data_IF_680941124346
#
_entry.id   IF_680941124346
#
_cell.length_a   1.000
_cell.length_b   1.000
_cell.length_c   1.000
_cell.angle_alpha   90.00
_cell.angle_beta   90.00
_cell.angle_gamma   90.00
#
_symmetry.space_group_name_H-M   'P 1'
#
loop_
_entity.id
_entity.type
_entity.pdbx_description
1 polymer ?
#
# COMPACT_ATOMS: atom_id res chain seq x y z
N UNK A 1 24.50 -68.16 -28.05
CA UNK A 1 24.55 -67.52 -29.03
C UNK A 1 23.54 -66.49 -29.69
N UNK A 2 22.89 -65.46 -28.16
CA UNK A 2 23.52 -64.05 -28.20
C UNK A 2 23.37 -63.36 -29.52
N UNK A 3 22.67 -62.25 -28.74
CA UNK A 3 23.19 -60.86 -28.98
C UNK A 3 22.38 -60.29 -30.77
N UNK A 4 21.76 -61.36 -31.24
CA UNK A 4 20.82 -60.21 -32.69
C UNK A 4 19.16 -60.17 -32.44
N UNK A 5 18.94 -60.55 -31.57
CA UNK A 5 17.05 -60.54 -32.12
C UNK A 5 16.92 -59.30 -30.95
N UNK A 6 17.41 -58.79 -30.38
CA UNK A 6 16.77 -57.75 -29.44
C UNK A 6 16.53 -56.20 -29.67
N UNK A 7 16.91 -56.14 -31.10
CA UNK A 7 17.27 -54.39 -32.07
C UNK A 7 16.30 -54.28 -32.61
N UNK A 8 15.26 -54.85 -33.21
CA UNK A 8 14.32 -54.41 -33.40
C UNK A 8 12.76 -54.75 -32.43
N UNK A 9 12.58 -53.63 -31.80
CA UNK A 9 11.27 -53.18 -31.67
C UNK A 9 11.51 -51.71 -30.79
N UNK A 10 11.40 -50.99 -31.39
CA UNK A 10 10.74 -49.60 -31.95
C UNK A 10 10.16 -49.40 -30.68
N UNK A 11 9.92 -48.49 -30.02
CA UNK A 11 9.37 -47.04 -29.38
C UNK A 11 7.73 -47.06 -29.32
N UNK A 12 7.47 -47.41 -28.37
CA UNK A 12 6.05 -46.58 -28.21
C UNK A 12 6.46 -46.20 -26.14
N UNK A 13 7.44 -45.40 -26.07
CA UNK A 13 7.33 -44.65 -25.12
C UNK A 13 6.18 -43.77 -24.56
N UNK A 14 5.43 -44.00 -23.79
CA UNK A 14 4.11 -43.29 -23.61
C UNK A 14 4.71 -41.84 -23.04
N UNK A 15 4.15 -41.23 -24.09
CA UNK A 15 4.17 -39.45 -24.13
C UNK A 15 4.17 -39.00 -22.91
N UNK A 16 3.26 -39.78 -21.97
CA UNK A 16 2.53 -39.16 -21.12
C UNK A 16 3.54 -39.38 -19.54
N UNK A 17 4.72 -39.97 -19.32
CA UNK A 17 5.62 -39.86 -18.44
C UNK A 17 6.61 -39.12 -18.48
N UNK A 18 7.02 -38.13 -19.73
CA UNK A 18 8.04 -37.48 -19.90
C UNK A 18 7.27 -35.89 -19.79
N UNK A 19 6.22 -35.82 -19.98
CA UNK A 19 5.31 -34.76 -19.95
C UNK A 19 4.63 -34.50 -18.48
N UNK A 20 4.99 -35.90 -17.59
CA UNK A 20 4.86 -35.47 -15.76
C UNK A 20 6.35 -35.39 -15.51
N UNK A 21 7.34 -35.43 -16.06
CA UNK A 21 8.74 -35.47 -15.64
C UNK A 21 8.90 -33.83 -15.60
N UNK A 22 8.84 -33.41 -16.70
CA UNK A 22 9.34 -32.04 -17.17
C UNK A 22 7.69 -31.06 -16.49
N UNK A 23 7.17 -31.53 -15.67
CA UNK A 23 6.01 -30.24 -15.14
C UNK A 23 6.04 -30.37 -13.68
N UNK A 24 7.18 -30.82 -13.18
CA UNK A 24 7.47 -30.98 -11.82
C UNK A 24 8.45 -29.64 -11.58
N UNK A 25 9.54 -29.21 -12.75
CA UNK A 25 10.15 -27.83 -12.38
C UNK A 25 9.58 -26.72 -13.37
N UNK A 26 8.42 -26.47 -13.28
CA UNK A 26 7.19 -25.39 -13.67
C UNK A 26 6.76 -25.17 -12.51
N UNK A 27 7.73 -23.92 -11.74
CA UNK A 27 7.19 -23.05 -10.77
C UNK A 27 6.02 -21.85 -11.69
N UNK A 28 4.90 -22.69 -11.54
CA UNK A 28 3.30 -21.61 -11.71
C UNK A 28 3.77 -20.19 -11.02
N UNK A 29 4.00 -19.21 -10.97
CA UNK A 29 4.02 -17.94 -9.85
C UNK A 29 2.87 -18.62 -8.99
N UNK A 30 3.18 -18.99 -7.66
CA UNK A 30 1.83 -18.74 -7.12
C UNK A 30 0.80 -17.67 -6.96
N UNK A 31 -0.07 -17.98 -7.18
CA UNK A 31 -1.47 -16.06 -7.28
C UNK A 31 -0.85 -15.44 -6.26
N UNK A 32 -0.52 -16.12 -4.99
CA UNK A 32 -0.17 -15.80 -3.46
C UNK A 32 0.89 -14.98 -3.51
N UNK A 33 1.87 -14.83 -4.43
CA UNK A 33 3.15 -13.64 -4.72
C UNK A 33 3.07 -12.37 -4.59
N UNK A 34 2.05 -12.03 -4.84
CA UNK A 34 1.38 -10.69 -4.79
C UNK A 34 0.05 -10.24 -3.76
N UNK A 35 -0.17 -11.18 -2.92
CA UNK A 35 -1.14 -10.99 -1.60
C UNK A 35 -0.43 -9.93 -0.85
N UNK A 36 -0.54 -8.87 -1.25
CA UNK A 36 -0.55 -7.88 -0.20
C UNK A 36 -1.23 -7.92 0.94
N UNK A 37 -0.26 -7.49 2.06
CA UNK A 37 -0.90 -7.71 3.50
C UNK A 37 -2.43 -7.77 3.80
N UNK A 38 -3.11 -8.70 4.05
CA UNK A 38 -5.01 -8.95 4.10
C UNK A 38 -4.83 -7.45 5.68
N UNK A 39 -5.56 -7.22 5.56
CA UNK A 39 -6.23 -6.42 6.52
C UNK A 39 -6.38 -6.96 7.54
N UNK A 40 -5.51 -6.88 8.73
CA UNK A 40 -5.46 -8.36 10.03
C UNK A 40 -6.54 -7.66 10.87
N UNK A 41 -7.34 -6.21 11.03
CA UNK A 41 -8.77 -5.70 11.77
C UNK A 41 -9.86 -5.71 11.28
N UNK A 42 -11.05 -5.65 12.28
CA UNK A 42 -11.94 -5.78 11.36
C UNK A 42 -12.61 -4.42 12.11
N UNK A 43 -11.39 -3.52 12.78
CA UNK A 43 -11.98 -2.26 13.50
C UNK A 43 -11.80 -1.54 12.55
N UNK A 44 -13.33 -0.87 13.33
CA UNK A 44 -14.03 0.30 12.37
C UNK A 44 -13.16 1.88 12.45
N UNK A 45 -13.19 1.75 10.87
CA UNK A 45 -12.41 2.97 10.93
C UNK A 45 -12.70 4.57 12.18
N UNK A 46 -11.35 4.64 12.23
CA UNK A 46 -11.71 6.14 13.28
C UNK A 46 -11.99 7.13 12.93
N UNK A 47 -13.09 7.85 13.77
CA UNK A 47 -13.76 9.15 13.30
C UNK A 47 -14.04 10.24 13.84
N UNK A 48 -13.96 11.38 13.25
CA UNK A 48 -14.34 12.35 14.21
C UNK A 48 -15.30 12.54 15.68
N UNK A 49 -16.26 11.89 15.71
CA UNK A 49 -17.05 11.22 16.56
C UNK A 49 -16.53 10.90 17.86
N UNK A 50 -15.16 9.82 17.34
CA UNK A 50 -15.15 8.83 18.04
C UNK A 50 -13.40 9.89 18.75
N UNK A 51 -13.07 10.81 17.88
CA UNK A 51 -11.50 11.96 18.70
C UNK A 51 -12.48 12.69 19.32
N UNK A 52 -13.43 13.42 18.99
CA UNK A 52 -14.04 14.46 20.15
C UNK A 52 -15.05 13.42 21.39
N UNK A 53 -15.02 11.96 21.74
CA UNK A 53 -15.33 10.96 22.76
C UNK A 53 -14.16 10.86 23.30
N UNK A 54 -12.76 10.69 22.96
CA UNK A 54 -11.78 10.79 23.35
C UNK A 54 -10.91 11.89 24.31
N UNK A 55 -11.19 12.85 23.54
CA UNK A 55 -11.02 14.28 23.73
C UNK A 55 -11.96 14.58 25.22
N UNK A 56 -13.50 14.90 25.59
CA UNK A 56 -14.52 14.46 26.23
C UNK A 56 -13.89 13.61 27.25
N UNK A 57 -13.45 12.63 27.00
CA UNK A 57 -13.40 11.71 28.14
C UNK A 57 -12.06 11.53 28.87
N UNK A 58 -11.00 12.48 28.18
CA UNK A 58 -9.55 12.68 28.39
C UNK A 58 -8.67 12.04 28.18
N UNK A 59 -9.20 10.82 27.37
CA UNK A 59 -8.42 10.04 27.07
C UNK A 59 -7.69 10.96 26.11
N UNK A 60 -5.74 10.31 26.08
CA UNK A 60 -5.10 10.87 24.91
C UNK A 60 -5.47 10.91 23.75
N UNK A 61 -5.32 11.02 22.60
CA UNK A 61 -5.09 11.08 21.10
C UNK A 61 -3.91 10.73 20.42
N UNK A 62 -3.32 9.78 19.56
CA UNK A 62 -2.43 9.45 18.98
C UNK A 62 -2.27 10.05 17.56
N UNK A 63 -1.04 10.74 17.36
CA UNK A 63 -1.23 11.24 16.11
C UNK A 63 0.65 11.05 15.49
N UNK A 64 -0.03 10.36 14.51
CA UNK A 64 1.88 9.46 13.54
C UNK A 64 2.05 9.92 12.53
N UNK A 65 2.77 10.58 12.17
CA UNK A 65 3.22 11.11 10.64
C UNK A 65 3.59 9.36 9.86
N UNK A 66 3.09 9.47 8.48
CA UNK A 66 3.74 8.23 7.47
C UNK A 66 3.36 9.07 6.37
N UNK A 67 4.61 8.39 5.46
CA UNK A 67 4.93 8.68 4.04
C UNK A 67 5.38 7.82 3.00
N UNK A 68 4.63 6.58 3.61
CA UNK A 68 4.75 5.37 2.81
C UNK A 68 4.11 4.00 2.99
N UNK A 69 4.11 3.05 1.97
CA UNK A 69 2.93 1.94 2.64
C UNK A 69 3.30 0.95 3.96
N UNK A 70 4.82 0.69 4.12
CA UNK A 70 5.40 0.25 5.40
C UNK A 70 5.05 0.95 6.73
N UNK A 71 5.55 2.12 6.56
CA UNK A 71 5.31 2.93 7.91
C UNK A 71 4.16 2.81 8.05
N UNK A 72 2.62 3.21 7.25
CA UNK A 72 1.46 2.94 7.45
C UNK A 72 0.88 2.02 7.48
N UNK A 73 1.34 0.40 7.96
CA UNK A 73 0.98 -0.65 8.18
C UNK A 73 1.57 -0.96 9.42
N UNK A 74 2.18 -0.41 9.96
CA UNK A 74 3.39 -0.52 11.13
C UNK A 74 2.04 0.74 11.98
N UNK A 75 1.87 1.97 11.34
CA UNK A 75 0.49 2.70 12.08
C UNK A 75 -0.68 2.04 12.38
N UNK A 76 -0.84 1.42 11.48
CA UNK A 76 -2.58 0.68 11.60
C UNK A 76 -2.37 -0.57 12.83
N UNK A 77 -1.36 -1.55 12.52
CA UNK A 77 -0.65 -2.25 13.15
C UNK A 77 -0.91 -1.80 15.28
N UNK A 78 0.07 -0.42 15.26
CA UNK A 78 0.25 0.11 16.45
C UNK A 78 -1.05 0.41 17.24
N UNK A 79 -2.64 0.70 15.85
CA UNK A 79 -3.40 1.23 16.95
C UNK A 79 -3.62 2.80 16.46
N UNK A 80 -2.88 3.61 16.00
CA UNK A 80 -2.59 5.01 16.00
C UNK A 80 -4.50 5.46 15.61
N UNK A 81 -4.51 6.30 16.68
CA UNK A 81 -5.63 7.18 16.29
C UNK A 81 -6.09 7.94 14.85
N UNK A 82 -4.54 8.50 14.47
CA UNK A 82 -4.46 9.68 13.24
C UNK A 82 -3.27 9.28 12.87
N UNK A 83 -3.21 9.04 11.53
CA UNK A 83 -2.25 9.43 10.71
C UNK A 83 -2.14 10.42 9.28
N UNK A 84 -0.99 11.59 9.24
CA UNK A 84 -0.80 12.31 8.62
C UNK A 84 0.33 12.46 7.98
N UNK A 85 0.06 12.78 6.62
CA UNK A 85 0.76 12.68 5.91
C UNK A 85 1.15 14.65 5.30
N UNK A 86 2.24 15.23 5.96
CA UNK A 86 2.61 16.45 5.83
C UNK A 86 3.86 16.37 4.95
N UNK A 87 4.23 17.79 5.00
CA UNK A 87 4.86 18.79 3.71
C UNK A 87 6.48 18.01 4.58
N UNK A 88 6.62 17.95 5.65
CA UNK A 88 7.75 17.47 6.44
C UNK A 88 8.28 16.19 5.80
N UNK A 89 7.99 15.55 4.33
CA UNK A 89 8.29 14.26 3.50
C UNK A 89 9.54 15.01 2.68
N UNK A 90 8.93 16.57 2.43
CA UNK A 90 9.93 17.13 1.77
C UNK A 90 11.52 17.03 2.30
N UNK A 91 11.67 16.95 4.04
CA UNK A 91 12.45 16.89 4.36
C UNK A 91 13.49 15.44 4.75
N UNK A 92 11.94 14.60 5.17
CA UNK A 92 13.10 13.42 5.68
C UNK A 92 12.34 12.13 4.57
N UNK A 93 11.74 12.79 3.91
CA UNK A 93 11.81 11.56 2.65
C UNK A 93 12.72 12.06 1.51
N UNK A 94 12.80 13.35 0.64
CA UNK A 94 13.05 13.69 -0.34
C UNK A 94 14.82 14.60 -0.16
N UNK A 95 15.42 14.50 1.07
CA UNK A 95 16.67 15.33 1.42
C UNK A 95 16.45 16.73 1.58
N UNK A 96 15.60 17.76 1.45
CA UNK A 96 15.59 18.60 1.23
C UNK A 96 15.64 19.92 2.15
N UNK A 97 16.48 20.83 2.52
CA UNK A 97 16.57 21.76 3.83
C UNK A 97 15.11 22.29 4.27
N UNK A 98 13.77 22.48 3.42
CA UNK A 98 13.15 22.86 3.70
C UNK A 98 11.76 22.12 3.29
N UNK A 99 10.56 22.71 3.62
CA UNK A 99 9.36 21.99 2.97
C UNK A 99 8.77 22.23 1.77
N UNK A 100 9.07 23.87 1.59
CA UNK A 100 9.00 24.54 0.65
C UNK A 100 8.96 23.69 -1.03
N UNK A 101 9.88 22.82 -1.44
CA UNK A 101 10.30 22.39 -2.16
C UNK A 101 8.99 21.11 -3.34
N UNK A 102 8.65 20.69 -1.73
CA UNK A 102 7.53 19.47 -2.18
C UNK A 102 6.56 20.33 -3.09
N UNK A 103 6.18 19.25 -3.75
CA UNK A 103 4.69 19.71 -4.95
C UNK A 103 3.72 19.11 -4.30
N UNK A 104 2.40 19.24 -4.84
CA UNK A 104 1.48 18.68 -4.55
C UNK A 104 1.33 17.62 -5.07
N UNK A 105 1.94 17.15 -6.18
CA UNK A 105 1.70 15.82 -7.24
C UNK A 105 2.56 14.61 -5.98
N UNK A 106 3.79 15.28 -5.64
CA UNK A 106 4.57 14.33 -4.24
C UNK A 106 3.51 13.83 -3.48
N UNK A 107 3.54 15.09 -2.56
CA UNK A 107 2.17 14.83 -1.65
C UNK A 107 0.94 13.92 -2.02
N UNK A 108 0.38 13.88 -3.23
CA UNK A 108 -0.38 12.72 -3.58
C UNK A 108 -0.06 11.39 -3.23
N UNK A 109 1.39 10.95 -4.27
CA UNK A 109 2.15 10.19 -4.18
C UNK A 109 2.08 9.37 -2.52
N UNK A 110 2.39 10.36 -1.77
CA UNK A 110 2.48 9.74 -0.61
C UNK A 110 0.93 9.33 0.31
N UNK A 111 0.31 10.22 -0.14
CA UNK A 111 -1.34 10.15 0.14
C UNK A 111 -1.08 8.76 -0.33
N UNK A 112 -1.30 8.83 -1.53
CA UNK A 112 -1.82 6.92 -2.08
C UNK A 112 -1.18 5.90 -1.15
N UNK A 113 0.26 5.72 -1.35
CA UNK A 113 0.93 4.97 -0.84
C UNK A 113 0.67 4.79 0.80
N UNK A 114 0.26 5.78 1.96
CA UNK A 114 -0.24 5.41 2.87
C UNK A 114 -2.09 5.28 3.30
N UNK A 115 -2.88 6.05 1.77
CA UNK A 115 -4.12 4.82 2.49
C UNK A 115 -4.35 4.02 1.98
N UNK A 116 -3.04 2.87 1.02
CA UNK A 116 -3.12 1.70 1.30
C UNK A 116 -2.94 0.88 2.05
N UNK A 117 -1.75 0.97 2.64
CA UNK A 117 -1.50 0.55 4.63
C UNK A 117 -2.27 0.83 5.71
N UNK A 118 -2.75 2.08 5.57
CA UNK A 118 -3.31 2.65 6.88
C UNK A 118 -5.33 2.58 6.75
N UNK A 119 -5.89 0.97 7.20
CA UNK A 119 -7.46 1.27 6.71
C UNK A 119 -7.87 1.53 8.21
N UNK A 120 -7.40 1.71 9.27
CA UNK A 120 -7.99 1.84 10.44
C UNK A 120 -8.07 3.70 11.24
N UNK A 121 -6.95 3.94 10.90
CA UNK A 121 -6.86 5.44 11.16
C UNK A 121 -7.44 6.49 10.58
N UNK A 122 -7.75 7.45 11.63
CA UNK A 122 -7.71 8.53 10.45
C UNK A 122 -6.76 9.21 9.57
N UNK A 123 -6.81 9.42 8.00
CA UNK A 123 -6.12 10.11 7.34
C UNK A 123 -6.20 11.29 7.19
N UNK A 124 -5.11 12.39 7.37
CA UNK A 124 -5.22 13.10 7.32
C UNK A 124 -3.39 14.00 5.92
N UNK A 125 -4.27 14.45 5.21
CA UNK A 125 -2.92 14.87 4.28
C UNK A 125 -2.50 16.37 4.70
N UNK A 126 -1.48 17.13 4.36
CA UNK A 126 -1.37 18.39 4.14
C UNK A 126 -0.90 19.13 3.27
N UNK A 127 -1.49 20.42 2.72
CA UNK A 127 -2.01 20.72 1.77
C UNK A 127 -0.27 21.80 1.71
N UNK A 128 0.54 21.58 0.76
CA UNK A 128 2.04 22.28 0.63
C UNK A 128 1.93 24.09 0.66
N UNK A 129 3.23 23.97 0.60
CA UNK A 129 2.99 26.07 0.65
C UNK A 129 2.73 26.56 -0.80
N UNK A 130 2.15 27.35 -1.00
CA UNK A 130 1.50 27.98 -2.20
C UNK A 130 0.25 27.42 -3.01
N UNK A 131 0.15 26.11 -2.00
CA UNK A 131 -1.52 25.63 -2.78
C UNK A 131 -2.49 26.34 -2.35
N UNK A 132 -2.92 26.74 -1.14
CA UNK A 132 -4.37 27.13 -0.44
C UNK A 132 -3.54 28.50 -0.15
N UNK A 133 -2.77 29.59 -1.03
CA UNK A 133 -2.93 31.15 -0.66
C UNK A 133 -3.11 31.69 -2.30
N UNK A 134 -3.58 30.99 -2.90
CA UNK A 134 -3.81 31.45 -4.56
C UNK A 134 -5.32 32.06 -4.47
N UNK A 135 -6.90 32.26 -3.51
CA UNK A 135 -7.71 33.07 -3.96
C UNK A 135 -8.59 31.76 -3.63
N UNK A 136 -10.11 31.98 -3.41
CA UNK A 136 -11.09 31.05 -3.19
C UNK A 136 -11.69 29.61 -4.08
N UNK A 137 -10.68 29.27 -5.34
CA UNK A 137 -10.80 28.87 -6.00
C UNK A 137 -10.43 27.52 -5.55
N UNK A 138 -10.87 26.41 -5.21
CA UNK A 138 -11.50 25.13 -5.09
C UNK A 138 -10.75 24.44 -5.74
N UNK A 139 -9.57 24.54 -6.39
CA UNK A 139 -9.38 23.35 -8.08
C UNK A 139 -8.15 22.77 -6.86
N UNK A 140 -7.12 23.19 -5.69
CA UNK A 140 -6.55 22.28 -5.20
C UNK A 140 -7.26 21.24 -4.32
N UNK A 141 -8.49 21.34 -3.71
CA UNK A 141 -9.51 20.51 -3.41
C UNK A 141 -10.31 19.77 -3.97
N UNK A 142 -10.57 20.40 -4.85
CA UNK A 142 -11.27 19.17 -5.96
C UNK A 142 -10.64 18.44 -6.31
N UNK A 143 -9.15 18.43 -6.72
CA UNK A 143 -8.19 17.28 -7.19
C UNK A 143 -7.84 16.02 -5.81
N UNK A 144 -8.06 16.70 -4.73
CA UNK A 144 -7.72 16.02 -3.70
C UNK A 144 -9.09 15.35 -2.96
N UNK A 145 -10.59 16.26 -3.39
CA UNK A 145 -11.59 15.13 -3.19
C UNK A 145 -12.26 14.17 -4.53
N UNK A 146 -11.43 14.09 -5.78
CA UNK A 146 -11.68 13.29 -6.81
C UNK A 146 -10.52 12.29 -6.57
N UNK A 147 -9.42 12.49 -5.98
CA UNK A 147 -8.47 11.03 -5.27
C UNK A 147 -9.22 10.39 -4.48
N UNK A 148 -10.00 10.89 -3.29
CA UNK A 148 -11.17 10.68 -2.29
C UNK A 148 -11.89 9.51 -3.28
N UNK A 149 -12.83 9.61 -4.33
CA UNK A 149 -13.69 9.02 -5.05
C UNK A 149 -13.02 7.56 -5.86
N UNK A 150 -11.57 8.01 -5.57
CA UNK A 150 -11.28 6.43 -6.27
C UNK A 150 -10.39 5.81 -4.73
N UNK A 151 -10.53 6.13 -3.40
CA UNK A 151 -9.98 5.68 -2.48
C UNK A 151 -11.18 4.66 -1.74
N UNK A 152 -12.62 5.14 -2.27
CA UNK A 152 -13.42 4.07 -1.80
C UNK A 152 -13.33 2.81 -2.64
#
# INVERSE_FOLDING_TARGET
MSLLRSILRTTTLSSSSLLNHLRLMSNLPENTVYSGPTSQNTNKRVTLSQLRQKHRNSIPITVVTAYDYPSAVHIDTAAIDICVVGDSASMVVHGHDTTLPITLHEMLVHCRAVARGAKTPLLVGDLPFGTYECSSNQTSIVNILAANEKFG
#
